data_IF_462094820484
#
_entry.id   IF_462094820484
#
_cell.length_a   1.000
_cell.length_b   1.000
_cell.length_c   1.000
_cell.angle_alpha   90.00
_cell.angle_beta   90.00
_cell.angle_gamma   90.00
#
_symmetry.space_group_name_H-M   'P 1'
#
loop_
_entity.id
_entity.type
_entity.pdbx_description
1 polymer ?
#
# COMPACT_ATOMS: atom_id res chain seq x y z
N UNK A 1 19.69 9.03 36.97
CA UNK A 1 18.54 8.23 35.79
C UNK A 1 18.30 8.74 34.56
N UNK A 2 19.35 8.77 33.67
CA UNK A 2 19.46 9.09 32.24
C UNK A 2 20.41 8.68 31.12
N UNK A 3 20.78 7.18 31.52
CA UNK A 3 21.17 5.85 30.42
C UNK A 3 20.18 4.72 29.83
N UNK A 4 19.01 4.75 29.82
CA UNK A 4 18.40 4.09 29.83
C UNK A 4 17.43 3.95 28.12
N UNK A 5 17.62 5.52 27.84
CA UNK A 5 16.81 5.79 26.64
C UNK A 5 17.18 5.56 24.92
N UNK A 6 18.79 5.40 24.98
CA UNK A 6 19.74 5.57 24.05
C UNK A 6 19.55 4.48 23.19
N UNK A 7 19.15 2.71 24.06
CA UNK A 7 19.31 1.46 23.63
C UNK A 7 17.98 0.87 23.01
N UNK A 8 16.68 1.94 22.62
CA UNK A 8 15.70 1.85 22.05
C UNK A 8 15.68 2.45 20.44
N UNK A 9 16.38 3.42 20.34
CA UNK A 9 16.95 3.97 18.85
C UNK A 9 17.74 3.01 17.70
N UNK A 10 18.68 2.17 18.69
CA UNK A 10 19.38 1.49 17.83
C UNK A 10 19.11 0.20 17.44
N UNK A 11 17.90 -0.26 17.91
CA UNK A 11 17.41 -1.36 17.51
C UNK A 11 16.10 -0.84 15.88
N UNK A 12 16.21 -0.23 15.53
CA UNK A 12 14.98 0.17 14.33
C UNK A 12 16.14 0.63 13.09
N UNK A 13 17.47 0.59 13.27
CA UNK A 13 18.38 1.12 11.78
C UNK A 13 18.94 -0.61 11.45
N UNK A 14 18.71 -1.30 12.14
CA UNK A 14 19.10 -3.29 11.37
C UNK A 14 18.32 -4.28 10.94
N UNK A 15 17.31 -3.58 10.08
CA UNK A 15 16.76 -4.28 8.99
C UNK A 15 17.15 -4.42 7.77
N UNK A 16 17.59 -5.32 7.48
CA UNK A 16 18.10 -5.67 5.95
C UNK A 16 17.17 -5.22 4.58
N UNK A 17 17.78 -4.33 4.29
CA UNK A 17 16.94 -3.62 2.75
C UNK A 17 17.00 -5.35 2.01
N UNK A 18 15.74 -5.15 1.15
CA UNK A 18 15.44 -5.98 0.36
C UNK A 18 13.86 -6.20 -0.37
N UNK A 19 13.60 -6.29 -1.87
CA UNK A 19 13.02 -5.25 -2.60
C UNK A 19 11.41 -5.55 -2.98
N UNK A 20 10.93 -5.30 -3.68
CA UNK A 20 9.86 -5.18 -4.12
C UNK A 20 9.01 -4.24 -5.12
N UNK A 21 8.17 -5.16 -5.75
CA UNK A 21 7.17 -4.25 -7.10
C UNK A 21 6.37 -3.72 -6.94
N UNK A 22 6.19 -2.29 -7.29
CA UNK A 22 5.73 -1.23 -7.04
C UNK A 22 4.07 -0.88 -7.42
N UNK A 23 3.45 -2.26 -7.07
CA UNK A 23 1.72 -1.94 -6.96
C UNK A 23 1.18 -1.71 -5.65
N UNK A 24 1.62 -1.10 -4.79
CA UNK A 24 0.44 -0.62 -4.00
C UNK A 24 0.09 0.41 -3.92
N UNK A 25 -1.50 0.24 -3.08
CA UNK A 25 -2.64 1.23 -2.95
C UNK A 25 -1.97 2.06 -1.90
N UNK A 26 -2.79 2.93 -2.10
CA UNK A 26 -2.87 4.53 -0.74
C UNK A 26 -3.29 3.36 0.82
N UNK A 27 -1.34 3.60 1.20
CA UNK A 27 -1.54 2.88 2.30
C UNK A 27 -2.64 3.90 3.35
N UNK A 28 -3.68 3.33 4.15
CA UNK A 28 -4.01 4.11 4.84
C UNK A 28 -3.02 4.49 5.87
N UNK A 29 -3.19 5.24 6.11
CA UNK A 29 -1.59 6.54 6.91
C UNK A 29 -2.15 6.40 8.83
N UNK A 30 -3.27 5.70 8.63
CA UNK A 30 -3.68 5.52 10.35
C UNK A 30 -4.16 6.78 11.15
N UNK A 31 -4.85 7.58 10.32
CA UNK A 31 -5.69 8.97 10.86
C UNK A 31 -6.27 8.96 11.92
N UNK A 32 -7.25 7.90 12.59
CA UNK A 32 -7.92 7.89 13.11
C UNK A 32 -7.33 7.92 15.05
N UNK A 33 -8.32 8.85 15.65
CA UNK A 33 -8.25 9.59 17.07
C UNK A 33 -7.82 8.54 18.04
N UNK A 34 -8.17 8.86 18.91
CA UNK A 34 -8.31 7.79 19.64
C UNK A 34 -10.30 7.01 20.20
N UNK A 35 -10.79 8.10 19.50
CA UNK A 35 -12.32 8.26 19.82
C UNK A 35 -12.84 7.72 18.36
N UNK A 36 -12.66 8.44 17.42
CA UNK A 36 -12.93 7.54 16.02
C UNK A 36 -12.56 6.23 15.36
N UNK A 37 -13.09 6.31 13.77
CA UNK A 37 -13.14 5.03 13.52
C UNK A 37 -11.71 4.58 13.65
N UNK A 38 -11.42 3.07 13.45
CA UNK A 38 -10.05 1.90 13.33
C UNK A 38 -9.66 2.45 11.76
N UNK A 39 -8.40 2.38 11.66
CA UNK A 39 -7.82 2.41 10.50
C UNK A 39 -7.11 1.17 10.31
N UNK A 40 -7.52 0.74 8.69
CA UNK A 40 -6.71 -0.40 8.11
C UNK A 40 -4.85 -0.67 8.12
N UNK A 41 -4.49 -1.60 8.00
CA UNK A 41 -2.81 -1.66 8.01
C UNK A 41 -2.51 -1.39 6.51
N UNK A 42 -3.33 -2.05 5.39
CA UNK A 42 -2.48 -1.69 3.90
C UNK A 42 -3.65 -0.76 2.91
N UNK A 43 -5.10 -1.08 3.19
CA UNK A 43 -5.78 -0.19 2.40
C UNK A 43 -6.12 1.02 3.09
N UNK A 44 -7.02 2.21 2.32
CA UNK A 44 -7.44 3.11 2.06
C UNK A 44 -8.77 3.00 3.08
N UNK A 45 -8.93 4.26 3.45
CA UNK A 45 -10.18 4.54 4.84
C UNK A 45 -10.72 6.15 3.78
N UNK A 46 -11.87 6.46 4.44
CA UNK A 46 -12.56 7.05 4.22
C UNK A 46 -12.25 8.48 5.13
N UNK A 47 -11.49 8.28 6.08
CA UNK A 47 -10.71 9.58 7.08
C UNK A 47 -9.98 10.33 6.22
N UNK A 48 -10.03 12.03 6.32
CA UNK A 48 -9.97 12.68 5.67
C UNK A 48 -8.65 13.24 6.73
N UNK A 49 -7.61 14.07 5.89
CA UNK A 49 -6.73 14.88 6.89
C UNK A 49 -7.91 15.86 7.72
N UNK A 50 -7.69 16.65 8.97
CA UNK A 50 -8.53 17.69 9.41
C UNK A 50 -7.61 19.07 9.13
N UNK A 51 -8.07 19.86 9.29
CA UNK A 51 -7.94 21.11 7.94
C UNK A 51 -6.51 21.60 8.69
N UNK A 52 -5.54 21.89 8.15
CA UNK A 52 -4.09 22.19 8.18
C UNK A 52 -3.30 21.12 9.09
N UNK A 53 -3.91 19.68 9.32
CA UNK A 53 -3.12 18.77 9.40
C UNK A 53 -2.07 18.61 8.98
N UNK A 54 -0.82 18.08 9.36
CA UNK A 54 -0.19 17.56 8.74
C UNK A 54 0.59 16.10 9.04
N UNK A 55 0.64 14.86 7.82
CA UNK A 55 1.06 13.64 8.25
C UNK A 55 2.29 13.05 7.67
N UNK A 56 2.97 12.65 8.69
CA UNK A 56 4.24 11.96 7.90
C UNK A 56 4.08 10.39 8.21
N UNK A 57 4.26 9.96 7.15
CA UNK A 57 4.39 8.02 7.37
C UNK A 57 5.60 7.34 6.76
N UNK A 58 5.80 6.29 7.04
CA UNK A 58 6.64 5.35 6.78
C UNK A 58 6.01 3.96 6.55
N UNK A 59 5.87 3.34 5.53
CA UNK A 59 4.97 2.23 5.13
C UNK A 59 6.93 1.17 5.21
N UNK A 60 6.66 -0.44 5.34
CA UNK A 60 7.91 -1.74 5.28
C UNK A 60 6.82 -2.34 4.60
N UNK A 61 6.85 -3.01 3.45
CA UNK A 61 6.62 -4.41 3.15
C UNK A 61 7.69 -5.09 2.78
N UNK A 62 8.08 -6.44 3.19
CA UNK A 62 8.82 -7.58 3.14
C UNK A 62 7.40 -8.75 2.64
N UNK A 63 8.17 -8.76 1.18
CA UNK A 63 7.22 -10.10 0.66
C UNK A 63 8.53 -11.27 0.21
N UNK A 64 7.62 -12.73 0.60
CA UNK A 64 8.91 -13.74 0.19
C UNK A 64 8.06 -14.46 -0.58
N UNK A 65 8.58 -15.28 -1.71
CA UNK A 65 8.17 -15.31 -2.70
C UNK A 65 8.29 -17.28 -2.80
N UNK A 66 7.26 -18.08 -3.01
CA UNK A 66 7.30 -19.63 -3.14
C UNK A 66 8.00 -19.58 -4.36
N UNK A 67 8.75 -20.94 -4.25
CA UNK A 67 9.65 -21.32 -5.56
C UNK A 67 8.75 -21.78 -6.45
N UNK A 68 8.67 -21.99 -7.83
CA UNK A 68 7.50 -22.89 -8.68
C UNK A 68 8.23 -23.80 -9.60
N UNK A 69 9.00 -23.34 -9.76
CA UNK A 69 9.86 -24.71 -10.44
C UNK A 69 11.37 -25.08 -9.85
N UNK A 70 11.43 -26.52 -9.29
CA UNK A 70 12.95 -26.57 -9.13
C UNK A 70 13.86 -26.85 -9.84
N UNK A 71 13.87 -26.84 -11.14
CA UNK A 71 14.65 -26.66 -12.11
C UNK A 71 14.87 -25.05 -13.11
N UNK A 72 14.22 -23.75 -11.96
CA UNK A 72 14.58 -22.79 -11.93
C UNK A 72 15.21 -21.81 -11.24
N UNK A 73 16.35 -20.94 -11.38
CA UNK A 73 16.90 -20.43 -9.86
C UNK A 73 16.70 -19.00 -10.17
N UNK A 74 16.38 -18.18 -11.20
CA UNK A 74 16.05 -17.43 -12.13
C UNK A 74 14.43 -16.54 -11.45
N UNK A 75 14.12 -16.90 -10.32
CA UNK A 75 12.70 -16.55 -9.66
C UNK A 75 13.09 -15.52 -9.03
N UNK A 76 11.97 -14.76 -8.41
CA UNK A 76 11.84 -14.14 -7.02
C UNK A 76 12.02 -14.39 -6.12
N UNK A 77 12.68 -14.37 -5.57
CA UNK A 77 13.54 -14.81 -3.82
C UNK A 77 12.69 -14.04 -2.69
N UNK A 78 12.57 -12.65 -2.80
CA UNK A 78 11.90 -12.16 -1.84
C UNK A 78 11.65 -10.85 -2.38
N UNK A 79 11.14 -9.95 -1.79
CA UNK A 79 10.73 -8.55 -1.92
C UNK A 79 11.08 -7.48 -0.79
N UNK A 80 11.10 -6.49 -0.82
CA UNK A 80 10.57 -5.27 0.11
C UNK A 80 10.69 -4.15 -0.72
N UNK A 81 9.57 -3.31 0.15
CA UNK A 81 9.35 -2.03 -0.26
C UNK A 81 9.10 -0.89 1.05
N UNK A 82 9.88 0.10 0.65
CA UNK A 82 9.63 1.22 1.93
C UNK A 82 8.88 2.56 0.85
N UNK A 83 8.32 3.39 1.91
CA UNK A 83 7.76 4.45 1.35
C UNK A 83 7.40 5.62 2.32
N UNK A 84 7.84 6.84 2.32
CA UNK A 84 7.26 7.68 2.92
C UNK A 84 6.43 8.57 2.11
N UNK A 85 5.21 8.84 2.94
CA UNK A 85 4.41 9.66 2.70
C UNK A 85 3.97 10.85 3.36
N UNK A 86 3.80 11.84 2.60
CA UNK A 86 3.49 13.46 3.23
C UNK A 86 1.94 13.72 3.01
N UNK A 87 0.89 13.85 3.82
CA UNK A 87 -0.32 14.27 4.05
C UNK A 87 -0.55 15.75 4.40
N UNK A 88 -0.92 16.42 3.67
CA UNK A 88 -1.75 18.16 4.33
C UNK A 88 -3.20 18.05 3.74
N UNK A 89 -3.97 17.76 5.10
CA UNK A 89 -5.27 18.72 5.00
C UNK A 89 -5.61 20.00 4.75
N UNK A 90 -6.01 20.48 3.65
CA UNK A 90 -6.55 21.59 2.67
C UNK A 90 -7.66 22.27 3.44
N UNK A 91 -8.80 21.00 3.60
CA UNK A 91 -9.90 21.33 4.70
C UNK A 91 -10.66 19.83 5.48
N UNK A 92 -11.14 20.29 5.55
CA UNK A 92 -11.69 18.64 6.66
C UNK A 92 -12.25 17.47 5.51
N UNK A 93 -12.33 17.87 4.37
CA UNK A 93 -12.84 17.16 3.69
C UNK A 93 -12.10 16.69 2.27
N UNK A 94 -11.03 17.62 2.26
CA UNK A 94 -9.78 17.78 0.80
C UNK A 94 -8.57 17.55 1.56
N UNK A 95 -7.80 16.73 1.22
CA UNK A 95 -6.26 16.36 1.66
C UNK A 95 -5.67 15.89 0.51
N UNK A 96 -4.15 15.65 0.66
CA UNK A 96 -3.31 15.70 -0.71
C UNK A 96 -2.25 14.21 0.20
N UNK A 97 -1.61 13.91 -0.97
CA UNK A 97 -0.64 13.18 -0.07
C UNK A 97 0.36 12.86 -1.07
N UNK A 98 1.75 12.91 -0.72
CA UNK A 98 3.05 12.88 -1.63
C UNK A 98 3.38 10.92 -1.20
N UNK A 99 3.79 10.67 -2.32
CA UNK A 99 4.51 9.23 -1.74
C UNK A 99 6.13 9.26 -2.12
N UNK A 100 6.83 8.63 -1.63
CA UNK A 100 8.01 8.79 -2.20
C UNK A 100 8.65 6.87 -1.99
N UNK A 101 8.26 6.19 -2.77
CA UNK A 101 8.89 5.00 -2.49
C UNK A 101 9.98 4.59 -3.04
N UNK A 102 10.78 3.66 -2.37
CA UNK A 102 11.92 3.00 -2.46
C UNK A 102 11.64 1.54 -2.67
N UNK A 103 12.16 0.97 -3.58
CA UNK A 103 12.41 -0.67 -3.87
C UNK A 103 13.28 -1.42 -4.00
N UNK A 104 13.88 -2.64 -3.99
CA UNK A 104 14.48 -3.29 -4.02
C UNK A 104 14.62 -4.77 -4.41
N UNK A 105 15.04 -5.39 -5.23
CA UNK A 105 14.04 -6.77 -6.00
C UNK A 105 15.00 -7.89 -6.02
N UNK A 106 14.88 -8.94 -5.79
CA UNK A 106 15.94 -10.05 -5.95
C UNK A 106 15.87 -11.29 -5.96
N UNK A 107 16.45 -11.42 -7.15
CA UNK A 107 16.24 -13.22 -7.44
C UNK A 107 16.93 -14.15 -6.86
N UNK A 108 16.40 -15.27 -7.38
CA UNK A 108 17.14 -16.58 -6.51
C UNK A 108 18.68 -16.39 -6.34
N UNK A 109 19.01 -16.55 -7.90
CA UNK A 109 20.65 -16.67 -8.61
C UNK A 109 21.13 -15.89 -8.11
N UNK A 110 20.97 -14.59 -7.86
CA UNK A 110 21.51 -12.87 -7.54
C UNK A 110 21.68 -12.75 -9.03
N UNK A 111 21.47 -13.04 -10.08
CA UNK A 111 21.59 -12.89 -11.49
C UNK A 111 21.24 -11.47 -12.08
N UNK A 112 20.00 -10.68 -11.19
CA UNK A 112 19.40 -9.55 -11.53
C UNK A 112 18.99 -9.27 -10.25
N UNK A 113 19.93 -8.21 -9.59
CA UNK A 113 19.06 -7.28 -7.89
C UNK A 113 19.06 -6.22 -8.16
N UNK A 114 17.85 -5.44 -8.07
CA UNK A 114 17.95 -3.77 -8.74
C UNK A 114 17.39 -3.40 -6.95
N UNK A 115 17.82 -2.00 -6.62
CA UNK A 115 17.66 -1.00 -5.50
C UNK A 115 17.46 -0.04 -5.22
N UNK A 116 16.61 0.91 -5.43
CA UNK A 116 16.66 2.70 -5.60
C UNK A 116 14.83 3.05 -5.13
N UNK A 117 15.33 4.63 -5.47
CA UNK A 117 13.81 5.17 -5.62
C UNK A 117 12.88 5.10 -7.01
N UNK A 118 11.77 4.42 -6.16
CA UNK A 118 10.74 3.76 -7.45
C UNK A 118 10.04 5.64 -7.94
N UNK A 119 8.86 5.43 -8.77
CA UNK A 119 7.90 6.53 -9.36
C UNK A 119 6.93 7.18 -8.22
N UNK A 120 7.52 8.15 -7.75
CA UNK A 120 6.36 9.06 -6.75
C UNK A 120 5.11 8.93 -7.24
N UNK A 121 4.33 9.53 -6.51
CA UNK A 121 2.63 9.48 -6.79
C UNK A 121 2.06 10.75 -5.96
N UNK A 122 1.13 11.67 -6.46
CA UNK A 122 0.31 12.50 -5.66
C UNK A 122 -1.13 12.09 -5.87
N UNK A 123 -1.71 11.87 -5.05
CA UNK A 123 -2.86 11.59 -4.59
C UNK A 123 -3.55 12.65 -3.36
N UNK A 124 -5.28 13.16 -4.40
CA UNK A 124 -6.10 13.99 -3.69
C UNK A 124 -6.85 13.09 -3.31
N UNK A 125 -7.51 13.36 -1.90
CA UNK A 125 -8.60 12.83 -1.56
C UNK A 125 -9.77 13.61 -1.00
N UNK A 126 -10.80 13.07 -1.49
CA UNK A 126 -12.16 14.61 -1.33
C UNK A 126 -13.42 13.24 -0.53
N UNK A 127 -13.41 13.79 0.92
CA UNK A 127 -14.32 12.71 1.94
C UNK A 127 -15.51 13.40 1.97
N UNK A 128 -16.53 12.59 2.47
CA UNK A 128 -17.98 12.70 2.18
C UNK A 128 -18.82 11.89 3.44
N UNK A 129 -19.76 12.14 4.15
CA UNK A 129 -20.42 11.98 4.68
C UNK A 129 -22.11 11.53 4.87
N UNK A 130 -22.81 10.56 5.25
CA UNK A 130 -24.11 10.70 4.69
C UNK A 130 -25.13 10.82 6.51
N UNK A 131 -25.23 11.85 6.58
CA UNK A 131 -26.53 12.12 7.35
C UNK A 131 -27.97 12.28 6.95
N UNK A 132 -29.07 11.55 6.84
CA UNK A 132 -30.38 12.69 6.43
C UNK A 132 -29.96 12.96 4.82
N UNK A 133 -28.77 12.92 4.12
CA UNK A 133 -28.03 13.15 2.78
C UNK A 133 -26.91 13.41 3.31
N UNK A 134 -26.13 13.14 1.39
CA UNK A 134 -24.51 13.58 1.32
C UNK A 134 -24.24 14.84 1.49
N UNK A 135 -23.04 15.26 2.53
CA UNK A 135 -22.53 15.76 2.80
C UNK A 135 -20.94 15.79 2.44
N UNK A 136 -20.17 17.34 2.61
CA UNK A 136 -18.92 17.37 2.25
C UNK A 136 -18.53 16.76 4.27
N UNK A 137 -17.12 16.25 4.50
CA UNK A 137 -16.93 16.17 5.93
C UNK A 137 -17.05 16.97 6.80
N UNK A 138 -17.39 17.27 7.61
CA UNK A 138 -17.59 18.55 8.55
C UNK A 138 -15.99 18.87 9.07
N UNK A 139 -15.92 19.97 9.87
CA UNK A 139 -14.21 20.26 10.65
C UNK A 139 -15.01 19.51 11.98
N UNK A 140 -15.53 19.45 12.40
CA UNK A 140 -15.78 19.20 13.97
C UNK A 140 -17.03 18.12 13.85
N UNK A 141 -16.21 16.98 14.08
CA UNK A 141 -16.98 15.57 14.39
C UNK A 141 -17.71 14.94 15.31
N UNK A 142 -18.92 15.10 15.78
CA UNK A 142 -18.82 14.74 17.35
C UNK A 142 -18.80 12.87 17.32
N UNK A 143 -18.93 12.18 18.58
CA UNK A 143 -19.06 10.60 18.70
C UNK A 143 -20.24 9.50 17.84
N UNK A 144 -21.41 10.67 17.83
CA UNK A 144 -22.33 10.23 17.04
C UNK A 144 -22.37 10.25 15.32
N UNK A 145 -21.49 11.59 15.22
CA UNK A 145 -21.08 11.83 13.76
C UNK A 145 -20.39 10.68 13.10
N UNK A 146 -19.56 10.13 13.93
CA UNK A 146 -18.52 9.15 13.88
C UNK A 146 -19.33 7.24 13.68
N UNK A 147 -20.19 7.55 13.63
CA UNK A 147 -21.60 6.05 13.27
C UNK A 147 -22.16 6.38 12.59
N UNK A 148 -21.93 7.57 11.28
CA UNK A 148 -22.52 7.86 10.45
C UNK A 148 -21.55 7.35 9.08
N UNK A 149 -22.34 7.00 8.03
CA UNK A 149 -21.22 6.40 6.75
C UNK A 149 -20.43 7.22 6.29
N UNK A 150 -19.27 7.57 6.53
CA UNK A 150 -18.18 7.92 5.52
C UNK A 150 -17.75 7.64 4.22
N UNK A 151 -17.46 8.38 3.55
CA UNK A 151 -17.06 7.72 1.88
C UNK A 151 -15.66 8.68 1.43
N UNK A 152 -14.93 8.27 0.76
CA UNK A 152 -13.97 9.45 -0.02
C UNK A 152 -14.12 9.04 -1.24
N UNK A 153 -13.46 9.87 -2.32
CA UNK A 153 -13.06 9.09 -3.40
C UNK A 153 -11.87 10.27 -3.65
N UNK A 154 -10.99 9.53 -4.32
CA UNK A 154 -9.37 9.84 -4.38
C UNK A 154 -9.43 9.55 -5.80
N UNK A 155 -8.17 10.23 -6.29
CA UNK A 155 -7.40 9.61 -7.83
C UNK A 155 -6.14 10.41 -7.28
N UNK A 156 -5.42 10.19 -8.46
CA UNK A 156 -3.84 10.48 -8.33
C UNK A 156 -3.21 9.66 -9.88
N UNK A 157 -1.50 10.19 -9.39
CA UNK A 157 -0.80 9.69 -10.90
C UNK A 157 0.21 9.60 -9.86
N UNK A 158 0.92 8.69 -10.65
CA UNK A 158 2.45 8.63 -10.30
C UNK A 158 3.60 9.30 -11.46
N UNK A 159 4.78 9.52 -10.80
CA UNK A 159 5.66 10.52 -12.06
C UNK A 159 6.71 9.51 -12.69
N UNK A 160 7.01 9.21 -13.40
CA UNK A 160 8.32 8.50 -13.72
C UNK A 160 9.89 8.97 -13.42
N UNK A 161 9.97 9.16 -12.19
CA UNK A 161 11.18 9.44 -11.19
C UNK A 161 11.84 8.28 -11.04
N UNK A 162 11.61 7.26 -10.99
CA UNK A 162 12.16 6.13 -10.83
C UNK A 162 12.85 5.60 -12.18
N UNK A 163 14.21 4.72 -12.23
CA UNK A 163 14.84 4.05 -13.45
C UNK A 163 13.86 2.68 -13.72
N UNK A 164 13.61 3.24 -15.32
CA UNK A 164 12.44 2.41 -16.32
C UNK A 164 13.62 1.57 -16.59
N UNK A 165 14.88 2.14 -17.00
CA UNK A 165 15.81 0.69 -18.11
C UNK A 165 17.04 0.83 -17.39
N UNK A 166 16.84 -0.05 -15.77
CA UNK A 166 17.81 -1.00 -15.55
C UNK A 166 17.70 -2.29 -16.31
N UNK A 167 19.29 -2.29 -16.87
CA UNK A 167 19.56 -3.46 -17.32
C UNK A 167 20.84 -4.60 -16.22
N UNK A 168 20.77 -5.28 -16.81
CA UNK A 168 21.77 -6.86 -16.29
C UNK A 168 22.54 -6.50 -17.07
N UNK A 169 24.05 -7.55 -16.24
CA UNK A 169 25.37 -7.37 -16.63
C UNK A 169 25.50 -7.63 -18.22
N UNK A 170 23.91 -8.10 -19.06
CA UNK A 170 24.20 -8.41 -20.16
C UNK A 170 23.61 -7.68 -21.33
N UNK A 171 23.17 -6.53 -20.42
CA UNK A 171 22.65 -5.39 -21.21
C UNK A 171 21.29 -5.80 -21.50
N UNK A 172 20.54 -6.30 -20.82
CA UNK A 172 19.41 -6.61 -20.60
C UNK A 172 18.01 -5.62 -20.46
N UNK A 173 17.24 -5.22 -20.69
CA UNK A 173 16.31 -4.62 -19.70
C UNK A 173 14.82 -5.44 -19.12
N UNK A 174 14.90 -5.95 -17.91
CA UNK A 174 13.53 -6.35 -17.60
C UNK A 174 12.54 -5.37 -16.87
N UNK A 175 11.65 -5.23 -17.73
CA UNK A 175 10.52 -3.97 -17.16
C UNK A 175 10.06 -4.41 -15.55
N UNK A 176 9.79 -5.97 -15.84
CA UNK A 176 9.29 -6.40 -14.10
C UNK A 176 10.62 -5.98 -12.95
N UNK A 177 11.71 -5.91 -13.23
CA UNK A 177 13.42 -5.91 -12.45
C UNK A 177 12.96 -3.82 -12.22
N UNK A 178 12.73 -3.24 -13.48
CA UNK A 178 12.90 -2.18 -13.37
C UNK A 178 12.30 -0.95 -12.13
N UNK A 179 12.41 0.08 -11.52
CA UNK A 179 12.20 1.03 -10.43
C UNK A 179 11.50 1.41 -10.64
N UNK A 180 10.59 2.41 -12.20
CA UNK A 180 9.93 2.81 -12.78
C UNK A 180 8.99 2.57 -13.61
N UNK A 181 7.87 3.08 -14.30
CA UNK A 181 7.07 2.83 -15.72
C UNK A 181 7.64 3.75 -16.70
N UNK A 182 8.48 4.38 -16.33
CA UNK A 182 9.22 5.27 -17.76
C UNK A 182 8.00 6.18 -18.14
N UNK A 183 6.53 6.02 -17.58
CA UNK A 183 5.28 6.88 -17.97
C UNK A 183 4.93 6.48 -16.45
N UNK A 184 3.80 8.19 -16.80
CA UNK A 184 2.55 8.53 -15.44
C UNK A 184 1.64 6.79 -15.44
N UNK A 185 1.49 6.85 -14.27
CA UNK A 185 0.32 6.12 -13.89
C UNK A 185 -0.90 6.61 -13.53
N UNK A 186 -2.41 6.11 -13.53
CA UNK A 186 -2.97 6.86 -12.90
C UNK A 186 -3.66 6.29 -12.40
N UNK A 187 -4.29 6.68 -10.76
CA UNK A 187 -5.12 5.62 -9.76
C UNK A 187 -6.62 6.74 -9.52
N UNK A 188 -7.51 6.01 -9.48
CA UNK A 188 -8.53 6.20 -9.22
C UNK A 188 -9.35 4.94 -7.52
N UNK A 189 -10.33 5.65 -7.33
CA UNK A 189 -10.68 4.57 -6.54
C UNK A 189 -11.69 5.40 -5.23
N UNK A 190 -11.95 4.25 -4.30
CA UNK A 190 -13.24 5.15 -3.50
C UNK A 190 -13.18 4.09 -2.14
N UNK A 191 -13.58 4.25 -0.99
CA UNK A 191 -13.85 3.79 -0.02
C UNK A 191 -15.53 4.31 0.99
N UNK A 192 -15.69 3.36 1.83
CA UNK A 192 -17.02 3.60 2.55
C UNK A 192 -16.08 3.13 4.30
N UNK A 193 -16.77 4.28 4.81
CA UNK A 193 -16.35 3.84 6.59
C UNK A 193 -17.62 3.95 7.08
N UNK A 194 -17.67 2.86 8.34
CA UNK A 194 -18.80 3.04 9.54
C UNK A 194 -18.05 2.31 10.29
N UNK A 195 -18.19 3.35 11.60
CA UNK A 195 -18.13 2.59 13.22
C UNK A 195 -19.74 2.03 13.85
N UNK A 196 -19.40 0.70 14.43
CA UNK A 196 -20.30 0.69 15.07
C UNK A 196 -20.39 0.25 16.15
N UNK A 197 -20.95 0.80 17.25
CA UNK A 197 -21.51 0.83 18.85
C UNK A 197 -19.81 1.00 19.35
N UNK A 198 -19.10 1.87 19.09
CA UNK A 198 -18.06 2.78 19.14
C UNK A 198 -16.78 1.62 18.84
N UNK A 199 -16.39 0.41 19.28
CA UNK A 199 -15.74 -0.56 18.66
C UNK A 199 -14.82 -1.39 17.19
N UNK A 200 -16.28 -1.55 16.61
CA UNK A 200 -16.08 -1.95 14.99
C UNK A 200 -15.82 -0.95 14.15
N UNK A 201 -15.47 -0.70 13.54
CA UNK A 201 -15.07 -0.41 11.90
C UNK A 201 -15.13 -1.37 10.72
N UNK A 202 -15.53 -0.93 10.28
CA UNK A 202 -16.07 -1.22 8.33
C UNK A 202 -15.20 -0.76 7.85
N UNK A 203 -14.47 -1.05 6.82
CA UNK A 203 -14.10 -0.13 5.70
C UNK A 203 -13.89 -1.29 4.48
N UNK A 204 -14.83 -0.84 3.21
CA UNK A 204 -14.54 -1.03 2.13
C UNK A 204 -13.65 -0.03 0.92
N UNK A 205 -12.71 -0.37 0.16
CA UNK A 205 -12.36 0.12 -0.57
C UNK A 205 -12.48 -0.57 -2.22
N UNK A 206 -12.50 0.40 -3.21
CA UNK A 206 -12.58 -0.10 -4.53
C UNK A 206 -11.53 0.88 -5.49
N UNK A 207 -10.20 0.34 -6.02
CA UNK A 207 -9.41 1.13 -6.48
C UNK A 207 -9.16 0.68 -7.95
N UNK A 208 -8.68 1.30 -8.77
CA UNK A 208 -7.59 1.18 -10.18
C UNK A 208 -6.74 1.81 -10.38
N UNK A 209 -6.04 1.14 -10.91
CA UNK A 209 -4.75 1.57 -11.39
C UNK A 209 -4.53 1.35 -12.95
N UNK A 210 -4.00 2.33 -13.34
CA UNK A 210 -4.02 2.41 -15.41
C UNK A 210 -2.48 2.77 -15.21
N UNK A 211 -1.85 2.11 -16.70
CA UNK A 211 -0.43 2.18 -16.88
C UNK A 211 -1.06 2.42 -18.46
N UNK A 212 0.34 3.48 -18.90
CA UNK A 212 0.73 3.56 -20.14
C UNK A 212 1.95 2.68 -20.83
N UNK A 213 1.73 2.80 -22.10
CA UNK A 213 2.87 2.41 -22.87
C UNK A 213 4.03 2.74 -22.78
N UNK A 214 5.19 2.48 -22.28
CA UNK A 214 6.60 3.12 -22.46
C UNK A 214 7.18 2.29 -23.04
N UNK A 215 8.28 2.82 -24.16
CA UNK A 215 9.38 2.18 -24.91
C UNK A 215 10.72 2.64 -24.09
N UNK A 216 11.25 1.29 -24.12
CA UNK A 216 12.30 1.20 -23.28
C UNK A 216 13.70 1.85 -24.37
N UNK A 217 15.02 1.60 -23.83
CA UNK A 217 15.99 2.20 -24.21
C UNK A 217 16.67 0.95 -25.43
N UNK A 218 16.70 -0.37 -25.05
CA UNK A 218 16.56 -1.71 -25.85
C UNK A 218 15.74 -1.07 -26.93
N UNK A 219 14.28 -0.32 -27.32
CA UNK A 219 13.94 -0.42 -28.18
C UNK A 219 12.41 -1.22 -28.17
N UNK A 220 12.33 -1.89 -27.38
CA UNK A 220 11.05 -2.87 -26.68
C UNK A 220 9.66 -2.14 -25.85
N UNK A 221 9.07 -2.42 -26.36
CA UNK A 221 7.48 -1.56 -25.57
C UNK A 221 6.78 -2.72 -24.70
N UNK A 222 6.37 -1.98 -23.27
CA UNK A 222 5.66 -2.28 -21.98
C UNK A 222 4.86 -2.14 -21.76
N UNK A 223 3.36 -2.49 -21.64
CA UNK A 223 2.42 -1.64 -20.83
C UNK A 223 2.03 -2.44 -19.52
N UNK A 224 1.97 -1.72 -18.79
CA UNK A 224 1.77 -3.11 -17.53
C UNK A 224 0.34 -3.12 -17.91
N UNK A 225 -0.51 -4.38 -17.36
CA UNK A 225 -1.75 -4.51 -17.43
C UNK A 225 -2.50 -4.10 -16.39
N UNK A 226 -3.80 -3.67 -16.16
CA UNK A 226 -4.51 -2.47 -15.63
C UNK A 226 -4.56 -3.06 -14.41
N UNK A 227 -4.52 -2.68 -13.24
CA UNK A 227 -4.82 -3.10 -11.60
C UNK A 227 -5.74 -2.81 -11.09
N UNK A 228 -7.36 -4.16 -10.49
CA UNK A 228 -8.53 -3.79 -9.96
C UNK A 228 -7.82 -4.59 -8.02
N UNK A 229 -8.48 -3.27 -7.43
CA UNK A 229 -8.40 -3.90 -5.93
C UNK A 229 -10.11 -3.35 -5.61
N UNK A 230 -10.20 -4.95 -4.86
CA UNK A 230 -11.47 -4.50 -4.03
C UNK A 230 -10.99 -5.07 -2.82
N UNK A 231 -10.94 -4.52 -1.44
CA UNK A 231 -10.43 -4.18 -0.21
C UNK A 231 -12.05 -4.89 0.85
N UNK A 232 -11.81 -4.99 1.62
CA UNK A 232 -12.64 -4.97 2.97
C UNK A 232 -11.93 -5.59 4.39
N UNK A 233 -11.82 -3.91 5.30
CA UNK A 233 -11.34 -4.33 6.49
C UNK A 233 -12.34 -4.57 7.71
N UNK A 234 -12.39 -5.47 8.82
CA UNK A 234 -13.00 -5.33 10.34
C UNK A 234 -11.99 -5.11 11.30
N UNK A 235 -12.30 -3.49 11.92
CA UNK A 235 -11.23 -3.52 13.02
C UNK A 235 -12.10 -3.55 14.12
N UNK A 236 -11.31 -3.92 15.22
CA UNK A 236 -12.14 -3.71 16.71
C UNK A 236 -10.82 -3.69 17.49
N UNK A 237 -12.05 -2.82 18.32
CA UNK A 237 -10.73 -1.24 19.25
C UNK A 237 -10.55 -2.60 20.48
N UNK A 238 -9.65 -3.06 21.14
CA UNK A 238 -9.39 -3.95 22.06
C UNK A 238 -9.48 -3.26 23.20
N UNK A 239 -8.79 -2.13 23.69
CA UNK A 239 -8.95 -1.07 24.22
C UNK A 239 -8.19 0.32 23.88
N UNK A 240 -9.27 1.22 24.94
CA UNK A 240 -8.42 2.58 24.55
C UNK A 240 -8.61 3.37 26.07
N UNK A 241 -7.53 3.86 26.50
CA UNK A 241 -7.03 4.54 27.56
C UNK A 241 -6.76 6.24 27.75
N UNK A 242 -7.96 6.91 27.98
CA UNK A 242 -7.84 8.57 27.48
C UNK A 242 -6.72 9.07 28.78
N UNK A 243 -6.23 8.35 29.57
CA UNK A 243 -5.32 9.10 30.27
C UNK A 243 -3.99 9.71 29.64
N UNK A 244 -3.28 8.34 29.13
CA UNK A 244 -1.93 8.61 28.48
C UNK A 244 -2.44 8.12 26.77
N UNK A 245 -3.62 8.56 26.55
CA UNK A 245 -3.60 8.66 25.19
C UNK A 245 -3.33 7.39 24.22
N UNK A 246 -3.89 6.20 24.79
CA UNK A 246 -3.14 4.58 24.15
C UNK A 246 -4.30 4.01 23.51
N UNK A 247 -4.26 3.70 22.81
CA UNK A 247 -5.73 2.86 21.75
C UNK A 247 -4.64 1.96 21.46
N UNK A 248 -5.23 0.04 21.21
CA UNK A 248 -5.19 -0.54 20.49
C UNK A 248 -5.98 -1.42 19.66
N UNK A 249 -6.05 -1.89 18.35
CA UNK A 249 -7.08 -2.22 17.56
C UNK A 249 -6.55 -3.57 16.96
N UNK A 250 -7.22 -4.81 17.00
CA UNK A 250 -7.13 -5.87 16.17
C UNK A 250 -7.75 -5.49 14.80
N UNK A 251 -7.03 -5.78 13.92
CA UNK A 251 -7.28 -5.73 12.23
C UNK A 251 -7.18 -6.74 11.69
N UNK A 252 -8.62 -7.18 10.44
CA UNK A 252 -8.49 -8.13 9.85
C UNK A 252 -8.84 -7.91 8.43
N UNK A 253 -8.06 -7.75 7.53
CA UNK A 253 -8.12 -7.18 5.88
C UNK A 253 -8.08 -8.19 5.21
N UNK A 254 -9.34 -8.17 4.13
CA UNK A 254 -9.66 -9.10 2.92
C UNK A 254 -8.64 -8.56 1.67
N UNK A 255 -7.82 -8.58 0.82
CA UNK A 255 -7.54 -8.17 -0.33
C UNK A 255 -7.95 -8.69 -1.67
N UNK A 256 -8.89 -8.59 -2.33
CA UNK A 256 -8.77 -8.95 -3.85
C UNK A 256 -7.85 -7.93 -4.84
N UNK A 257 -6.81 -8.98 -5.55
CA UNK A 257 -6.55 -8.15 -6.74
C UNK A 257 -6.77 -8.69 -7.67
N UNK A 258 -6.80 -8.30 -8.80
CA UNK A 258 -7.06 -8.34 -10.31
C UNK A 258 -6.27 -7.88 -11.42
N UNK A 259 -5.23 -8.32 -11.75
CA UNK A 259 -3.94 -7.92 -12.63
C UNK A 259 -4.38 -8.48 -14.22
N UNK A 260 -4.42 -7.38 -15.20
CA UNK A 260 -4.77 -7.23 -16.61
C UNK A 260 -3.11 -8.11 -16.99
N UNK A 261 -3.55 -8.34 -17.88
CA UNK A 261 -1.97 -8.47 -19.08
C UNK A 261 -1.50 -7.54 -19.13
N UNK A 262 -0.13 -7.88 -19.09
CA UNK A 262 1.23 -6.99 -19.56
C UNK A 262 0.87 -7.02 -21.43
N UNK A 263 1.19 -6.29 -22.04
CA UNK A 263 1.83 -6.20 -23.31
C UNK A 263 3.31 -5.65 -23.93
N UNK A 264 3.74 -6.68 -24.29
CA UNK A 264 5.07 -6.85 -25.11
C UNK A 264 5.00 -6.21 -26.57
N UNK A 265 5.29 -5.39 -27.02
CA UNK A 265 5.47 -4.95 -28.42
C UNK A 265 3.53 -4.71 -28.76
N UNK A 266 3.10 -4.53 -27.83
CA UNK A 266 1.24 -4.25 -28.52
C UNK A 266 0.90 -5.71 -28.73
N UNK A 267 1.37 -7.15 -28.47
CA UNK A 267 0.54 -8.47 -27.86
C UNK A 267 0.60 -8.34 -26.37
N UNK A 268 0.07 -9.46 -26.04
CA UNK A 268 -0.52 -9.10 -24.88
C UNK A 268 0.60 -10.54 -24.83
N UNK A 269 0.74 -10.58 -23.58
CA UNK A 269 2.02 -11.62 -22.73
C UNK A 269 1.05 -12.75 -22.09
N UNK A 270 0.95 -13.92 -22.39
CA UNK A 270 0.13 -15.13 -21.90
C UNK A 270 0.55 -15.28 -20.21
N UNK A 271 2.16 -15.05 -19.80
CA UNK A 271 2.31 -15.82 -18.72
C UNK A 271 2.54 -14.08 -17.72
N UNK A 272 1.53 -13.52 -17.64
CA UNK A 272 1.00 -12.02 -17.14
C UNK A 272 0.10 -11.93 -16.39
N UNK A 273 -0.17 -11.37 -15.11
CA UNK A 273 -1.58 -10.93 -14.61
C UNK A 273 -1.58 -12.07 -14.37
N UNK A 274 -3.27 -11.86 -13.87
CA UNK A 274 -4.67 -13.07 -12.82
C UNK A 274 -5.12 -12.35 -11.60
N UNK A 275 -5.54 -13.65 -11.07
CA UNK A 275 -6.23 -12.70 -9.69
C UNK A 275 -5.70 -13.36 -8.53
N UNK A 276 -5.60 -12.76 -7.75
CA UNK A 276 -5.57 -13.08 -5.69
C UNK A 276 -5.77 -12.38 -4.60
N UNK A 277 -6.45 -13.45 -4.03
CA UNK A 277 -7.38 -13.10 -2.69
C UNK A 277 -6.18 -13.23 -1.91
N UNK A 278 -6.12 -12.28 -0.76
CA UNK A 278 -5.15 -12.19 0.38
C UNK A 278 -5.87 -11.83 1.88
N UNK A 279 -5.77 -12.54 2.92
CA UNK A 279 -5.81 -12.06 4.28
C UNK A 279 -4.75 -11.70 4.37
N UNK A 280 -5.08 -10.30 5.76
CA UNK A 280 -3.81 -9.73 6.17
C UNK A 280 -4.66 -9.09 7.89
N UNK A 281 -4.31 -10.50 8.55
CA UNK A 281 -4.66 -10.32 10.32
C UNK A 281 -3.58 -8.99 10.98
N UNK A 282 -3.82 -8.77 11.73
CA UNK A 282 -2.75 -7.35 12.57
C UNK A 282 -3.03 -6.35 13.24
N UNK A 283 -2.39 -6.00 13.58
CA UNK A 283 -2.77 -4.77 14.86
C UNK A 283 -2.22 -3.72 14.91
N UNK A 284 -2.71 -2.60 15.11
CA UNK A 284 -2.83 -1.46 15.29
C UNK A 284 -2.68 -0.80 16.66
N UNK A 285 -1.23 -0.01 16.52
CA UNK A 285 -1.54 1.04 17.99
C UNK A 285 -1.59 2.38 17.50
N UNK A 286 -2.10 3.09 18.69
CA UNK A 286 -2.08 4.44 18.88
C UNK A 286 -1.49 5.10 19.98
N UNK A 287 -0.83 6.14 20.06
CA UNK A 287 -0.30 6.55 21.48
C UNK A 287 0.01 7.82 21.23
N UNK A 288 -1.02 9.26 21.67
CA UNK A 288 -1.28 10.41 21.15
C UNK A 288 -1.24 10.53 19.83
N UNK A 289 -0.36 11.48 18.63
CA UNK A 289 -0.58 11.43 17.48
C UNK A 289 0.23 10.89 17.04
N UNK A 290 1.32 9.50 17.70
CA UNK A 290 1.75 8.62 16.68
C UNK A 290 0.82 7.55 16.67
N UNK A 291 0.65 6.59 15.04
CA UNK A 291 0.21 5.57 14.66
C UNK A 291 1.14 4.34 14.50
N UNK A 292 1.65 3.05 15.08
CA UNK A 292 1.76 2.03 14.69
C UNK A 292 1.48 0.95 14.04
N UNK A 293 1.32 0.06 12.95
CA UNK A 293 1.03 -1.12 12.63
C UNK A 293 1.57 -2.22 12.45
N UNK A 294 1.13 -3.64 12.43
CA UNK A 294 1.90 -4.47 11.86
C UNK A 294 0.55 -5.46 11.43
N UNK A 295 1.31 -6.26 10.32
CA UNK A 295 0.49 -7.06 9.93
C UNK A 295 0.86 -8.24 8.75
N UNK A 296 0.54 -9.62 8.83
CA UNK A 296 0.78 -10.98 7.90
C UNK A 296 -0.25 -10.73 7.12
N UNK A 297 0.52 -10.88 5.74
CA UNK A 297 -0.49 -10.88 4.38
C UNK A 297 -0.01 -12.16 3.94
N UNK A 298 -0.95 -12.70 3.90
CA UNK A 298 -1.08 -14.22 3.27
C UNK A 298 -2.02 -14.41 1.91
N UNK A 299 -1.68 -14.84 0.40
CA UNK A 299 -2.25 -15.55 -0.36
C UNK A 299 -3.00 -16.46 0.07
N UNK A 300 -4.32 -16.79 -0.08
CA UNK A 300 -5.72 -17.42 0.54
C UNK A 300 -6.14 -18.17 -0.90
N UNK A 301 -6.23 -17.63 -1.97
CA UNK A 301 -6.59 -17.99 -3.24
C UNK A 301 -5.42 -17.41 -4.06
N UNK A 302 -5.51 -18.14 -5.33
CA UNK A 302 -4.52 -17.32 -6.49
C UNK A 302 -5.24 -18.30 -7.89
N UNK A 303 -5.02 -17.63 -8.83
CA UNK A 303 -5.47 -18.22 -10.12
C UNK A 303 -4.77 -17.49 -11.49
N UNK A 304 -3.54 -17.57 -11.67
CA UNK A 304 -2.73 -16.63 -12.05
C UNK A 304 -2.71 -16.98 -13.82
N UNK A 305 -2.49 -16.46 -14.77
CA UNK A 305 -2.21 -17.16 -15.97
C UNK A 305 -1.10 -17.68 -16.22
N UNK A 306 -0.99 -18.34 -17.03
CA UNK A 306 0.22 -19.59 -16.94
C UNK A 306 1.17 -19.65 -15.97
N UNK A 307 0.76 -19.86 -15.10
CA UNK A 307 0.78 -20.08 -13.69
C UNK A 307 2.61 -20.32 -13.59
N UNK A 308 2.79 -21.53 -14.02
CA UNK A 308 4.05 -21.90 -14.49
C UNK A 308 5.19 -21.29 -15.07
N UNK A 309 4.75 -20.47 -15.98
CA UNK A 309 6.05 -19.46 -16.94
C UNK A 309 6.09 -18.63 -15.61
N UNK A 310 5.23 -17.74 -14.71
CA UNK A 310 4.88 -16.70 -14.14
C UNK A 310 6.27 -16.37 -13.69
N UNK A 311 7.29 -15.29 -13.57
CA UNK A 311 8.72 -15.02 -12.98
C UNK A 311 8.39 -14.25 -11.42
N UNK A 312 7.87 -14.45 -10.64
CA UNK A 312 7.35 -14.62 -9.39
C UNK A 312 6.84 -12.78 -9.09
N UNK A 313 5.64 -12.90 -9.73
CA UNK A 313 4.88 -11.79 -9.94
C UNK A 313 4.57 -11.44 -8.18
N UNK A 314 2.85 -10.55 -8.04
CA UNK A 314 1.73 -10.35 -7.35
C UNK A 314 1.47 -12.12 -7.16
N UNK A 315 0.76 -12.52 -6.15
CA UNK A 315 0.24 -13.99 -5.78
C UNK A 315 0.95 -15.40 -5.78
N UNK A 316 2.60 -15.00 -6.02
CA UNK A 316 2.99 -16.03 -5.97
C UNK A 316 3.71 -16.07 -4.36
N UNK A 317 3.38 -15.15 -3.71
CA UNK A 317 4.10 -14.91 -2.32
C UNK A 317 3.74 -16.15 -1.30
N UNK A 318 4.75 -16.32 -0.72
CA UNK A 318 4.59 -17.42 0.53
C UNK A 318 3.81 -16.56 2.06
N UNK A 319 4.62 -15.06 1.69
CA UNK A 319 3.80 -14.28 2.72
C UNK A 319 4.33 -13.07 2.92
N UNK A 320 3.89 -11.96 3.35
CA UNK A 320 4.01 -10.36 3.21
C UNK A 320 3.93 -9.73 4.45
N UNK A 321 5.64 -9.33 5.14
CA UNK A 321 5.27 -8.45 6.51
C UNK A 321 4.88 -7.29 6.40
N UNK A 322 4.16 -6.52 6.55
CA UNK A 322 3.58 -5.26 6.48
C UNK A 322 3.49 -4.31 7.64
N UNK A 323 4.42 -3.01 7.76
CA UNK A 323 4.55 -2.28 8.84
C UNK A 323 4.35 -1.05 8.59
N UNK A 324 3.34 0.00 9.41
CA UNK A 324 3.45 0.93 9.17
C UNK A 324 3.57 2.51 9.89
N UNK A 325 4.61 3.23 10.38
CA UNK A 325 4.60 4.09 11.22
C UNK A 325 3.99 5.63 10.95
N UNK A 326 3.26 6.41 11.41
CA UNK A 326 2.80 7.37 11.04
C UNK A 326 2.47 8.73 12.55
N UNK A 327 2.80 9.63 11.92
CA UNK A 327 2.72 10.75 12.74
C UNK A 327 1.82 11.99 12.12
N UNK A 328 0.86 12.51 13.31
CA UNK A 328 0.29 13.56 12.85
C UNK A 328 0.35 14.65 13.79
N UNK A 329 0.59 16.09 13.08
CA UNK A 329 0.64 17.21 13.41
C UNK A 329 -0.32 18.20 13.42
#
# INVERSE_FOLDING_TARGET
>A
MRRRIVALWAFLLLLPAGSAEAHHGIASLGVAGLEGPGAPIEMSSSVTLPRHGLLISLKQDYARFERFTPERDDESLYSSFWMIGLGYGFTSYLSAYLFLPHNTKVLEDNSFNTSGFADMSLVGVLGFKYDEGLQLTPENESLDDWEDWHFSVYGGMSFPTGDANVDDDAGNIDPGMSLGFGKPSFLTGLTVTKLFRDRFTFIGEASYIHFLEYKYDDGNRTQFGGELRLNSALVYRLFSLSGPKLRLDANLEVAYLSLGRDKFNGEGEDATGGQMLYLLPGLRGYWRNFSLAFGVKVPTWTDLNEEDHQQGGEGTERYRLVGTLSILF
#
